data_IF_220219397113
#
_entry.id   IF_220219397113
#
_cell.length_a   1.000
_cell.length_b   1.000
_cell.length_c   1.000
_cell.angle_alpha   90.00
_cell.angle_beta   90.00
_cell.angle_gamma   90.00
#
_symmetry.space_group_name_H-M   'P 1'
#
loop_
_entity.id
_entity.type
_entity.pdbx_description
1 polymer ?
#
# COMPACT_ATOMS: atom_id res chain seq x y z
N UNK A 1 -9.40 7.29 54.82
CA UNK A 1 -9.61 6.87 53.49
C UNK A 1 -9.09 8.02 52.45
N UNK A 2 -8.53 7.52 52.02
CA UNK A 2 -7.56 8.29 50.80
C UNK A 2 -8.33 7.89 49.69
N UNK A 3 -9.38 9.26 48.70
CA UNK A 3 -9.51 9.72 47.89
C UNK A 3 -8.70 9.85 46.51
N UNK A 4 -8.56 8.76 45.87
CA UNK A 4 -8.12 8.63 44.46
C UNK A 4 -8.57 9.34 43.72
N UNK A 5 -8.62 10.54 43.01
CA UNK A 5 -8.91 10.93 41.93
C UNK A 5 -9.56 10.12 40.50
N UNK A 6 -10.27 11.14 40.34
CA UNK A 6 -11.26 10.40 38.93
C UNK A 6 -10.37 10.63 37.73
N UNK A 7 -9.73 9.31 37.16
CA UNK A 7 -9.02 9.51 35.84
C UNK A 7 -9.53 9.87 34.64
N UNK A 8 -10.31 10.90 34.31
CA UNK A 8 -10.58 11.07 33.74
C UNK A 8 -10.29 10.95 31.87
N UNK A 9 -10.75 10.05 31.12
CA UNK A 9 -10.55 9.32 29.98
C UNK A 9 -10.42 10.72 29.00
N UNK A 10 -8.99 11.24 28.58
CA UNK A 10 -8.95 11.65 27.70
C UNK A 10 -8.97 11.33 26.63
N UNK A 11 -9.64 11.44 25.73
CA UNK A 11 -10.32 11.35 23.99
C UNK A 11 -9.12 11.75 24.01
N UNK A 12 -7.90 10.86 23.55
CA UNK A 12 -7.21 11.95 22.94
C UNK A 12 -7.63 11.39 21.75
N UNK A 13 -8.01 12.37 20.71
CA UNK A 13 -8.44 12.43 19.30
C UNK A 13 -7.20 12.00 18.36
N UNK A 14 -7.06 10.65 18.03
CA UNK A 14 -6.30 10.52 17.16
C UNK A 14 -6.95 10.78 16.12
N UNK A 15 -6.83 12.37 15.56
CA UNK A 15 -6.45 12.60 14.23
C UNK A 15 -4.86 12.47 13.75
N UNK A 16 -4.60 10.90 13.23
CA UNK A 16 -3.33 10.78 12.29
C UNK A 16 -4.07 11.46 10.98
N UNK A 17 -4.05 12.21 10.79
CA UNK A 17 -3.12 12.62 9.93
C UNK A 17 -2.72 11.27 8.74
N UNK A 18 -3.47 10.56 8.14
CA UNK A 18 -2.83 9.98 7.32
C UNK A 18 -1.98 10.79 5.80
N UNK A 19 -0.80 10.98 5.90
CA UNK A 19 0.35 11.47 5.09
C UNK A 19 0.27 10.12 4.80
N UNK A 20 0.06 9.66 3.65
CA UNK A 20 0.48 8.42 2.83
C UNK A 20 1.69 8.51 1.94
N UNK A 21 2.54 8.71 2.84
CA UNK A 21 3.88 8.59 2.16
C UNK A 21 4.30 6.84 1.90
N UNK A 22 3.47 6.56 1.77
CA UNK A 22 3.80 4.80 0.75
C UNK A 22 5.12 5.01 -0.36
N UNK A 23 5.16 3.91 -0.56
CA UNK A 23 6.69 3.79 -1.64
C UNK A 23 6.20 3.82 -2.81
N UNK A 24 6.34 5.31 -3.87
CA UNK A 24 6.28 5.53 -5.06
C UNK A 24 7.04 4.68 -5.63
N UNK A 25 6.29 3.61 -6.40
CA UNK A 25 6.92 2.05 -7.24
C UNK A 25 6.69 2.85 -8.56
N UNK A 26 7.89 3.18 -9.03
CA UNK A 26 8.13 3.85 -10.58
C UNK A 26 7.82 2.50 -11.82
N UNK A 27 6.43 2.29 -12.43
CA UNK A 27 6.12 1.60 -13.25
C UNK A 27 6.42 2.48 -14.86
N UNK A 28 6.96 2.40 -15.93
CA UNK A 28 7.19 3.40 -16.87
C UNK A 28 6.01 3.83 -17.28
N UNK A 29 6.39 4.52 -18.14
CA UNK A 29 5.18 5.46 -19.45
C UNK A 29 4.16 4.63 -19.67
N UNK A 30 2.89 5.11 -18.90
CA UNK A 30 1.80 5.37 -19.63
C UNK A 30 0.58 6.37 -19.46
N UNK A 31 0.10 6.75 -19.29
CA UNK A 31 -0.58 8.77 -19.09
C UNK A 31 -1.59 8.38 -17.91
N UNK A 32 -1.09 9.58 -16.92
CA UNK A 32 -1.78 10.08 -15.54
C UNK A 32 -3.33 9.87 -15.90
N UNK A 33 -3.80 8.96 -15.10
CA UNK A 33 -5.76 9.15 -14.81
C UNK A 33 -5.53 9.88 -13.85
N UNK A 34 -6.27 11.43 -14.42
CA UNK A 34 -6.54 12.15 -13.39
C UNK A 34 -7.92 12.14 -12.81
N UNK A 35 -8.14 12.22 -11.33
CA UNK A 35 -9.40 12.03 -10.84
C UNK A 35 -10.26 13.34 -11.20
N UNK A 36 -11.29 13.12 -11.56
CA UNK A 36 -12.22 14.52 -11.17
C UNK A 36 -12.92 14.67 -9.57
N UNK A 37 -12.89 15.48 -9.05
CA UNK A 37 -13.57 15.29 -7.60
C UNK A 37 -14.86 15.44 -7.70
N UNK A 38 -15.68 14.99 -7.44
CA UNK A 38 -17.00 14.47 -7.32
C UNK A 38 -17.89 15.72 -6.17
N UNK A 39 -18.17 16.46 -7.32
CA UNK A 39 -19.42 18.17 -6.80
C UNK A 39 -20.11 16.81 -5.63
N UNK A 40 -20.16 17.56 -4.44
CA UNK A 40 -21.36 17.09 -3.59
C UNK A 40 -22.58 17.53 -3.56
N UNK A 41 -23.67 16.61 -4.13
CA UNK A 41 -25.05 17.18 -3.78
C UNK A 41 -25.59 17.80 -2.28
N UNK A 42 -25.56 19.28 -2.05
CA UNK A 42 -26.47 19.40 -1.21
C UNK A 42 -28.28 18.69 -0.55
N UNK A 43 -27.97 17.82 0.81
CA UNK A 43 -29.71 17.26 1.00
C UNK A 43 -30.70 18.22 1.24
N UNK A 44 -31.42 18.16 0.78
CA UNK A 44 -33.05 18.54 1.02
C UNK A 44 -33.74 17.59 1.69
N UNK A 45 -34.71 17.90 3.25
CA UNK A 45 -35.36 17.17 3.52
C UNK A 45 -36.62 16.47 3.14
N UNK A 46 -36.70 14.86 3.61
CA UNK A 46 -37.97 14.09 3.15
C UNK A 46 -39.31 14.34 3.46
N UNK A 47 -39.84 14.63 2.89
CA UNK A 47 -41.52 14.34 3.49
C UNK A 47 -41.90 13.13 2.30
N UNK A 48 -42.98 12.51 3.35
CA UNK A 48 -43.59 11.07 2.90
C UNK A 48 -44.53 10.94 2.45
N UNK A 49 -44.87 9.77 2.21
CA UNK A 49 -45.80 9.01 1.47
C UNK A 49 -46.40 8.91 -0.24
N UNK A 50 -47.04 7.66 -0.23
CA UNK A 50 -47.60 7.45 -1.44
C UNK A 50 -47.13 6.56 -2.65
N UNK A 51 -47.17 5.12 -2.46
CA UNK A 51 -47.56 4.02 -3.41
C UNK A 51 -49.13 4.74 -4.32
N UNK A 52 -48.09 4.47 -5.36
CA UNK A 52 -49.57 4.45 -6.49
C UNK A 52 -48.72 3.99 -8.18
N UNK A 53 -49.17 3.34 -8.79
CA UNK A 53 -48.86 2.86 -10.17
C UNK A 53 -48.88 3.35 -11.61
N UNK A 54 -48.21 3.59 -12.30
CA UNK A 54 -47.82 3.42 -13.89
C UNK A 54 -48.79 4.15 -14.46
N UNK A 55 -48.25 5.25 -14.89
CA UNK A 55 -48.50 5.78 -16.77
C UNK A 55 -47.30 6.32 -17.44
N UNK A 56 -47.18 5.67 -18.38
CA UNK A 56 -46.44 5.92 -19.64
C UNK A 56 -47.16 7.06 -20.31
N UNK A 57 -47.15 8.20 -20.36
CA UNK A 57 -47.83 8.90 -21.07
C UNK A 57 -47.22 9.99 -21.83
N UNK A 58 -46.53 9.57 -23.27
CA UNK A 58 -46.18 10.37 -23.99
C UNK A 58 -46.82 11.35 -24.79
N UNK A 59 -46.91 12.61 -24.00
CA UNK A 59 -47.52 13.56 -24.76
C UNK A 59 -46.84 14.57 -25.72
N UNK A 60 -45.94 14.19 -26.90
CA UNK A 60 -45.57 15.22 -27.22
C UNK A 60 -46.44 16.56 -27.89
N UNK A 61 -46.14 17.73 -26.63
CA UNK A 61 -46.65 19.03 -26.94
C UNK A 61 -46.96 20.00 -28.41
N UNK A 62 -48.02 20.20 -28.97
CA UNK A 62 -47.76 21.08 -30.43
C UNK A 62 -46.93 22.19 -30.62
N UNK A 63 -45.38 21.99 -30.81
CA UNK A 63 -44.49 22.96 -31.44
C UNK A 63 -45.11 24.18 -32.19
N UNK A 64 -45.41 25.68 -30.83
CA UNK A 64 -45.70 26.70 -31.72
C UNK A 64 -44.86 27.14 -32.24
N UNK A 65 -45.37 27.21 -34.24
CA UNK A 65 -44.52 28.54 -35.07
C UNK A 65 -44.24 29.74 -35.01
N UNK A 66 -43.27 30.18 -34.76
CA UNK A 66 -43.50 31.63 -33.99
C UNK A 66 -42.89 32.37 -35.83
N UNK A 67 -43.82 32.66 -36.46
CA UNK A 67 -43.94 33.24 -37.89
C UNK A 67 -43.98 34.73 -36.80
N UNK A 68 -42.54 35.09 -36.38
CA UNK A 68 -42.45 36.85 -36.53
C UNK A 68 -41.83 37.47 -37.48
N UNK A 69 -43.00 37.38 -38.87
CA UNK A 69 -42.80 38.47 -39.90
C UNK A 69 -43.06 39.85 -39.36
N UNK A 70 -42.34 40.63 -39.92
CA UNK A 70 -42.33 42.24 -39.66
C UNK A 70 -42.17 43.25 -38.85
N UNK A 71 -41.00 43.53 -38.38
CA UNK A 71 -41.00 44.98 -37.84
C UNK A 71 -40.11 45.93 -38.47
N UNK A 72 -40.27 46.50 -39.18
CA UNK A 72 -39.93 47.64 -39.61
C UNK A 72 -38.47 48.19 -39.76
N UNK A 73 -38.22 48.10 -41.21
CA UNK A 73 -37.55 49.74 -41.75
C UNK A 73 -36.76 51.11 -40.73
N UNK A 74 -35.75 51.09 -40.38
CA UNK A 74 -35.04 52.37 -39.74
C UNK A 74 -33.49 51.97 -39.53
N UNK A 75 -32.67 51.99 -40.66
CA UNK A 75 -31.52 51.76 -40.65
C UNK A 75 -30.73 51.96 -41.61
N UNK A 76 -31.05 53.62 -42.32
CA UNK A 76 -30.15 54.65 -42.91
C UNK A 76 -28.53 54.15 -43.23
N UNK A 77 -28.04 53.69 -44.27
CA UNK A 77 -27.46 54.00 -45.04
C UNK A 77 -25.87 53.75 -44.49
N UNK A 78 -25.83 52.92 -43.83
CA UNK A 78 -24.16 52.53 -43.55
C UNK A 78 -23.78 51.13 -44.14
N UNK A 79 -23.02 51.11 -45.12
CA UNK A 79 -22.18 50.63 -45.80
C UNK A 79 -22.39 49.01 -46.22
N UNK A 80 -22.64 48.92 -47.29
CA UNK A 80 -22.09 47.40 -48.04
C UNK A 80 -20.60 47.59 -48.05
N UNK A 81 -20.06 48.52 -48.17
CA UNK A 81 -18.79 48.03 -48.08
C UNK A 81 -17.91 47.60 -47.19
N UNK A 82 -17.93 48.50 -45.76
CA UNK A 82 -18.12 47.68 -44.80
C UNK A 82 -18.10 46.54 -43.99
N UNK A 83 -19.33 46.24 -44.77
CA UNK A 83 -19.44 44.85 -44.37
C UNK A 83 -18.58 43.68 -45.11
N UNK A 84 -17.84 43.72 -46.68
CA UNK A 84 -17.03 43.49 -47.20
C UNK A 84 -15.77 43.42 -46.21
N UNK A 85 -15.14 44.65 -46.00
CA UNK A 85 -13.37 44.74 -44.88
C UNK A 85 -13.94 43.55 -43.72
N UNK A 86 -14.83 43.50 -43.03
CA UNK A 86 -14.78 42.95 -41.92
C UNK A 86 -14.77 41.18 -42.52
N UNK A 87 -15.40 40.58 -43.34
CA UNK A 87 -15.20 39.41 -43.98
C UNK A 87 -13.66 38.82 -44.16
N UNK A 88 -13.06 39.81 -45.02
CA UNK A 88 -11.71 39.38 -45.79
C UNK A 88 -10.47 39.54 -44.57
N UNK A 89 -10.52 40.23 -42.97
CA UNK A 89 -9.34 40.25 -41.91
C UNK A 89 -10.17 39.20 -41.37
N UNK A 90 -11.27 38.33 -40.94
CA UNK A 90 -11.50 36.93 -40.14
C UNK A 90 -10.69 36.01 -40.59
N UNK A 91 -10.54 35.81 -41.62
CA UNK A 91 -9.85 34.31 -42.43
C UNK A 91 -8.28 34.89 -41.72
N UNK A 92 -7.80 35.89 -41.80
CA UNK A 92 -6.12 36.41 -41.75
C UNK A 92 -6.20 36.52 -40.11
N UNK A 93 -6.72 37.20 -39.22
CA UNK A 93 -7.01 36.99 -37.80
C UNK A 93 -7.12 35.53 -37.20
N UNK A 94 -7.61 34.38 -37.90
CA UNK A 94 -8.04 33.33 -37.70
C UNK A 94 -6.81 32.49 -37.82
N UNK A 95 -6.05 32.39 -38.87
CA UNK A 95 -4.93 31.91 -38.95
C UNK A 95 -3.60 32.41 -38.50
N UNK A 96 -3.70 33.69 -38.20
CA UNK A 96 -2.85 34.48 -36.99
C UNK A 96 -2.43 34.08 -35.95
N UNK A 97 -4.08 33.29 -35.15
CA UNK A 97 -4.09 33.01 -33.81
C UNK A 97 -3.55 31.26 -33.61
N UNK A 98 -3.13 30.44 -34.73
CA UNK A 98 -2.46 29.40 -34.82
C UNK A 98 -1.19 29.37 -33.94
N UNK A 99 -1.39 29.68 -32.61
CA UNK A 99 -0.53 29.06 -31.23
C UNK A 99 0.20 28.01 -32.10
N UNK A 100 1.38 27.97 -32.25
CA UNK A 100 2.26 26.82 -32.77
C UNK A 100 1.84 25.10 -31.76
N UNK A 101 2.09 24.24 -32.23
CA UNK A 101 1.08 23.17 -31.58
C UNK A 101 1.95 22.87 -30.24
N UNK A 102 0.89 23.04 -29.33
CA UNK A 102 0.90 22.92 -27.75
C UNK A 102 0.50 21.62 -27.70
N UNK A 103 0.90 20.76 -27.03
CA UNK A 103 1.04 19.54 -27.81
C UNK A 103 -0.55 18.25 -26.67
N UNK A 104 -1.81 19.55 -26.20
CA UNK A 104 -2.35 19.28 -25.28
C UNK A 104 -3.80 19.23 -25.73
N UNK A 105 -3.73 19.77 -26.87
CA UNK A 105 -5.24 19.71 -27.36
C UNK A 105 -5.26 18.06 -28.31
N UNK A 106 -6.02 16.89 -27.94
CA UNK A 106 -6.65 15.80 -28.61
C UNK A 106 -6.69 15.63 -30.18
N UNK A 107 -5.29 16.03 -30.56
CA UNK A 107 -5.22 15.74 -32.34
C UNK A 107 -5.46 14.29 -31.98
N UNK A 108 -6.34 13.77 -32.15
CA UNK A 108 -6.10 12.20 -32.55
C UNK A 108 -5.06 12.33 -33.72
N UNK A 109 -3.80 11.15 -33.17
CA UNK A 109 -2.95 11.24 -34.56
C UNK A 109 -3.61 10.88 -36.09
N UNK A 110 -3.76 11.30 -37.15
CA UNK A 110 -4.07 11.22 -38.29
C UNK A 110 -3.36 9.36 -38.53
N UNK A 111 -3.48 8.38 -37.88
CA UNK A 111 -3.62 7.37 -38.05
C UNK A 111 -4.81 6.96 -39.15
N UNK A 112 -4.41 5.90 -39.91
CA UNK A 112 -5.04 5.40 -41.28
C UNK A 112 -6.60 4.91 -40.78
N UNK A 113 -7.72 4.83 -41.00
CA UNK A 113 -8.46 4.17 -40.59
C UNK A 113 -8.73 2.78 -40.15
N UNK A 114 -7.85 1.92 -41.29
CA UNK A 114 -7.53 0.55 -41.21
C UNK A 114 -6.41 0.46 -39.53
N UNK A 115 -5.37 1.41 -39.01
CA UNK A 115 -4.84 1.51 -37.64
C UNK A 115 -6.02 2.03 -36.08
N UNK A 116 -6.79 2.41 -36.73
CA UNK A 116 -7.78 3.07 -36.39
C UNK A 116 -8.72 1.71 -35.43
N UNK A 117 -9.38 1.16 -36.53
CA UNK A 117 -9.89 -0.50 -36.66
C UNK A 117 -9.55 -1.33 -35.94
N UNK A 118 -7.67 -1.48 -36.27
CA UNK A 118 -6.71 -2.10 -35.56
C UNK A 118 -6.86 -1.82 -33.81
N UNK A 119 -6.19 -0.64 -33.80
CA UNK A 119 -6.46 -0.38 -32.66
C UNK A 119 -7.89 -0.80 -31.55
N UNK A 120 -8.81 -0.58 -32.35
CA UNK A 120 -10.32 -0.79 -31.57
C UNK A 120 -10.57 -2.08 -31.58
N UNK A 121 -9.75 -2.87 -32.42
CA UNK A 121 -9.86 -4.54 -32.39
C UNK A 121 -9.30 -5.22 -31.37
N UNK A 122 -8.37 -4.38 -30.87
CA UNK A 122 -7.11 -4.78 -30.18
C UNK A 122 -7.90 -4.36 -28.80
N UNK A 123 -8.30 -3.08 -28.32
CA UNK A 123 -9.01 -2.77 -27.08
C UNK A 123 -9.97 -3.84 -26.99
N UNK A 124 -11.07 -4.21 -27.66
CA UNK A 124 -12.24 -4.98 -27.35
C UNK A 124 -11.61 -6.46 -27.38
N UNK A 125 -10.88 -6.73 -28.53
CA UNK A 125 -10.47 -8.52 -27.76
C UNK A 125 -9.07 -8.28 -26.49
N UNK A 126 -8.87 -7.33 -25.85
CA UNK A 126 -8.18 -7.45 -24.63
C UNK A 126 -9.72 -6.82 -23.67
N UNK A 127 -10.34 -6.33 -23.77
CA UNK A 127 -11.46 -6.22 -22.87
C UNK A 127 -12.31 -7.67 -22.87
N UNK A 128 -12.90 -7.83 -23.72
CA UNK A 128 -13.38 -9.34 -24.09
C UNK A 128 -12.56 -10.31 -22.72
N UNK A 129 -10.96 -10.45 -22.96
CA UNK A 129 -10.59 -10.72 -21.91
C UNK A 129 -10.49 -10.97 -20.58
N UNK A 130 -10.75 -9.80 -20.00
CA UNK A 130 -10.38 -9.12 -19.32
C UNK A 130 -11.70 -9.05 -18.11
N UNK A 131 -13.17 -9.02 -19.27
CA UNK A 131 -14.17 -9.05 -18.65
C UNK A 131 -14.82 -10.73 -18.61
N UNK A 132 -14.07 -11.63 -18.78
CA UNK A 132 -14.73 -12.89 -18.83
C UNK A 132 -13.80 -13.60 -18.08
N UNK A 133 -12.28 -12.98 -17.24
CA UNK A 133 -12.04 -13.15 -16.45
C UNK A 133 -12.11 -12.27 -15.05
N UNK A 134 -13.13 -11.34 -15.02
CA UNK A 134 -13.28 -10.46 -13.83
C UNK A 134 -13.69 -11.46 -12.87
N UNK A 135 -12.69 -10.96 -11.33
CA UNK A 135 -13.12 -11.41 -10.42
C UNK A 135 -14.15 -11.39 -9.68
N UNK A 136 -15.01 -11.67 -9.42
CA UNK A 136 -16.46 -11.27 -7.94
C UNK A 136 -15.85 -10.32 -7.06
N UNK A 137 -17.41 -9.78 -6.86
CA UNK A 137 -16.87 -8.62 -5.51
C UNK A 137 -16.13 -9.40 -3.94
N UNK A 138 -17.14 -10.44 -3.98
CA UNK A 138 -16.25 -11.14 -2.71
C UNK A 138 -15.37 -11.74 -2.77
N UNK A 139 -14.82 -12.01 -3.68
CA UNK A 139 -13.02 -12.21 -4.20
C UNK A 139 -12.18 -11.18 -3.76
N UNK A 140 -12.78 -9.75 -4.15
CA UNK A 140 -12.29 -8.72 -4.05
C UNK A 140 -12.06 -8.23 -2.14
N UNK A 141 -12.94 -8.54 -1.58
CA UNK A 141 -13.34 -8.56 -0.37
C UNK A 141 -12.88 -9.32 0.17
N UNK A 142 -12.24 -10.43 0.17
CA UNK A 142 -11.11 -11.77 0.63
C UNK A 142 -9.91 -10.82 0.47
N UNK A 143 -9.88 -10.32 -0.30
CA UNK A 143 -7.96 -10.29 -1.29
C UNK A 143 -8.11 -9.00 -0.90
N UNK A 144 -8.88 -8.32 0.32
CA UNK A 144 -8.73 -7.35 0.81
C UNK A 144 -8.59 -5.92 0.02
N UNK A 145 -9.07 -5.88 -1.40
CA UNK A 145 -9.50 -4.80 -2.51
C UNK A 145 -10.07 -4.06 -2.29
N UNK A 146 -11.39 -4.72 -2.14
CA UNK A 146 -12.50 -3.99 -2.07
C UNK A 146 -12.97 -3.73 -0.86
N UNK A 147 -12.96 -2.74 -0.03
CA UNK A 147 -12.75 -2.32 1.55
C UNK A 147 -14.60 -2.45 1.61
N UNK A 148 -15.34 -3.48 2.83
CA UNK A 148 -16.61 -3.43 3.40
C UNK A 148 -16.84 -1.53 3.07
N UNK A 149 -18.23 -1.11 2.98
CA UNK A 149 -18.41 -0.03 2.41
C UNK A 149 -18.33 1.22 4.51
N UNK A 150 -18.79 0.12 5.17
CA UNK A 150 -19.26 0.88 6.56
C UNK A 150 -17.39 0.92 7.33
N UNK A 151 -17.39 2.02 6.98
CA UNK A 151 -16.29 3.15 7.92
C UNK A 151 -16.51 2.97 9.28
N UNK A 152 -18.33 3.22 9.62
CA UNK A 152 -17.99 3.09 11.09
C UNK A 152 -17.88 2.02 11.77
N UNK A 153 -18.50 0.37 11.17
CA UNK A 153 -17.97 -0.45 11.78
C UNK A 153 -16.60 -0.82 11.77
N UNK A 154 -15.96 -0.42 10.87
CA UNK A 154 -14.50 -0.70 10.69
C UNK A 154 -14.00 -0.15 11.93
N UNK A 155 -13.88 0.91 12.18
CA UNK A 155 -13.59 1.67 13.08
C UNK A 155 -13.73 1.27 14.53
N UNK A 156 -15.09 1.05 14.64
CA UNK A 156 -15.84 0.11 16.29
C UNK A 156 -14.89 -1.10 16.24
N UNK A 157 -14.60 -2.15 15.11
CA UNK A 157 -14.48 -3.33 15.02
C UNK A 157 -12.46 -3.09 15.49
N UNK A 158 -11.97 -2.14 14.83
CA UNK A 158 -10.48 -1.71 15.31
C UNK A 158 -10.34 -1.55 16.92
N UNK A 159 -11.04 -0.38 17.61
CA UNK A 159 -11.23 -0.35 18.53
C UNK A 159 -11.28 -1.19 19.74
N UNK A 160 -12.47 -2.35 19.22
CA UNK A 160 -12.70 -3.71 19.70
C UNK A 160 -11.73 -4.37 19.94
N UNK A 161 -10.84 -4.49 18.72
CA UNK A 161 -10.02 -5.50 18.76
C UNK A 161 -8.78 -4.77 19.70
N UNK A 162 -8.46 -3.58 19.96
CA UNK A 162 -7.36 -2.82 20.39
C UNK A 162 -7.67 -2.92 21.82
N UNK A 163 -9.48 -2.52 22.39
CA UNK A 163 -9.27 -2.96 23.74
C UNK A 163 -9.02 -4.29 24.54
N UNK A 164 -9.83 -5.09 23.56
CA UNK A 164 -9.77 -6.52 24.08
C UNK A 164 -8.22 -7.32 23.85
N UNK A 165 -7.23 -6.47 23.44
CA UNK A 165 -5.65 -6.97 23.28
C UNK A 165 -5.07 -6.55 24.12
N UNK A 166 -5.67 -5.01 24.99
CA UNK A 166 -4.96 -4.11 25.82
C UNK A 166 -5.25 -5.36 27.17
N UNK A 167 -6.51 -5.17 27.36
CA UNK A 167 -6.94 -6.31 28.21
C UNK A 167 -6.59 -7.29 28.59
N UNK A 168 -6.04 -8.38 27.23
CA UNK A 168 -5.32 -9.82 27.56
C UNK A 168 -3.87 -9.58 27.62
N UNK A 169 -3.12 -8.45 26.80
CA UNK A 169 -1.63 -7.94 27.49
C UNK A 169 -1.77 -7.77 29.07
N UNK A 170 -2.54 -7.20 29.52
CA UNK A 170 -2.73 -6.64 31.07
C UNK A 170 -2.40 -7.42 31.96
N UNK A 171 -3.09 -8.61 31.66
CA UNK A 171 -3.60 -10.16 32.01
C UNK A 171 -2.61 -11.14 31.70
N UNK A 172 -1.44 -10.76 31.20
CA UNK A 172 -0.68 -11.74 30.32
C UNK A 172 0.11 -12.73 31.94
N UNK A 173 0.09 -13.58 32.23
CA UNK A 173 0.39 -14.52 33.11
C UNK A 173 2.15 -14.87 33.02
N UNK A 174 2.89 -14.68 34.26
CA UNK A 174 3.74 -14.42 34.59
C UNK A 174 4.86 -15.79 34.09
N UNK A 175 5.98 -15.96 33.77
CA UNK A 175 6.97 -17.16 33.46
C UNK A 175 6.87 -17.96 34.66
N UNK A 176 6.64 -17.68 36.62
CA UNK A 176 7.34 -17.74 37.67
C UNK A 176 5.34 -18.34 37.59
N UNK A 177 4.43 -17.79 37.09
CA UNK A 177 3.23 -18.48 37.08
C UNK A 177 2.80 -20.02 36.39
N UNK A 178 3.18 -19.61 35.36
CA UNK A 178 3.25 -21.04 34.09
C UNK A 178 4.17 -22.12 34.72
N UNK A 179 4.84 -21.82 35.07
CA UNK A 179 6.10 -22.96 35.98
C UNK A 179 5.45 -23.62 36.75
N UNK A 180 4.75 -22.93 38.16
CA UNK A 180 4.10 -23.66 38.99
C UNK A 180 2.54 -24.19 38.75
N UNK A 181 2.02 -23.58 37.54
CA UNK A 181 0.85 -24.47 36.75
C UNK A 181 1.42 -25.26 36.21
N UNK A 182 2.73 -25.77 35.56
CA UNK A 182 2.90 -26.55 35.12
C UNK A 182 2.72 -26.88 33.50
N UNK A 183 2.53 -25.46 33.18
CA UNK A 183 2.54 -25.26 31.36
C UNK A 183 3.45 -25.68 30.93
N UNK A 184 4.60 -24.65 31.40
CA UNK A 184 6.23 -24.59 31.11
C UNK A 184 6.81 -25.90 31.64
N UNK A 185 7.43 -26.99 30.82
CA UNK A 185 7.82 -28.14 31.50
C UNK A 185 9.15 -28.04 31.43
N UNK A 186 10.08 -27.35 30.49
CA UNK A 186 11.40 -27.30 30.55
C UNK A 186 11.87 -25.79 30.38
N UNK A 187 13.39 -25.38 30.61
CA UNK A 187 13.90 -24.09 29.86
C UNK A 187 13.44 -23.77 28.80
N UNK A 188 12.58 -23.65 28.35
CA UNK A 188 11.85 -23.32 26.78
C UNK A 188 12.33 -21.36 26.67
N UNK A 189 12.39 -21.28 27.84
CA UNK A 189 12.44 -19.95 27.90
C UNK A 189 13.81 -19.37 27.60
N UNK A 190 14.51 -18.69 26.67
CA UNK A 190 15.83 -18.07 26.41
C UNK A 190 15.59 -17.03 27.39
N UNK A 191 16.55 -16.31 28.42
CA UNK A 191 16.76 -15.07 28.65
C UNK A 191 17.68 -14.53 27.27
N UNK A 192 16.90 -13.30 26.53
CA UNK A 192 17.96 -12.57 25.93
C UNK A 192 18.58 -11.34 26.63
N UNK A 193 19.78 -11.44 27.17
CA UNK A 193 20.61 -10.65 27.82
C UNK A 193 21.54 -10.25 26.92
N UNK A 194 21.63 -8.98 26.62
CA UNK A 194 22.70 -8.41 25.36
C UNK A 194 23.94 -8.69 26.28
N UNK A 195 24.84 -9.77 25.54
CA UNK A 195 26.21 -9.92 25.27
C UNK A 195 27.35 -8.91 24.84
N UNK A 196 28.31 -8.76 26.01
CA UNK A 196 29.54 -7.71 25.14
C UNK A 196 29.85 -8.06 24.36
N UNK A 197 29.82 -7.37 23.40
CA UNK A 197 30.65 -7.43 22.28
C UNK A 197 32.28 -7.70 22.05
N UNK A 198 32.50 -8.57 22.74
CA UNK A 198 34.13 -8.58 22.56
C UNK A 198 34.91 -9.04 21.96
N UNK A 199 36.28 -9.36 21.37
CA UNK A 199 37.09 -9.34 19.83
C UNK A 199 36.93 -11.01 20.31
N UNK A 200 36.62 -11.94 20.23
CA UNK A 200 37.20 -13.09 20.29
C UNK A 200 38.03 -13.68 19.69
N UNK A 201 38.55 -12.89 18.64
CA UNK A 201 39.86 -13.31 17.50
C UNK A 201 40.94 -12.85 18.34
N UNK A 202 41.01 -13.49 19.60
CA UNK A 202 42.56 -13.14 20.56
C UNK A 202 43.92 -14.25 19.94
N UNK A 203 45.11 -13.35 19.29
CA UNK A 203 46.05 -14.34 19.65
C UNK A 203 45.89 -15.65 20.01
N UNK A 204 46.14 -16.90 18.97
CA UNK A 204 46.00 -17.93 19.68
C UNK A 204 47.56 -18.16 19.73
N UNK A 205 47.84 -18.04 21.49
CA UNK A 205 49.43 -18.39 21.42
C UNK A 205 50.09 -19.68 20.92
N UNK A 206 49.06 -21.07 21.27
CA UNK A 206 49.69 -21.95 20.38
C UNK A 206 50.09 -21.95 18.65
N UNK A 207 49.43 -20.87 17.85
CA UNK A 207 50.25 -20.90 16.21
C UNK A 207 51.78 -20.27 16.63
N UNK A 208 51.86 -19.80 17.71
CA UNK A 208 53.13 -19.06 17.85
C UNK A 208 54.18 -20.54 18.64
N UNK A 209 53.68 -21.38 18.37
CA UNK A 209 54.46 -22.68 19.51
C UNK A 209 55.60 -23.14 18.29
N UNK A 210 56.82 -23.01 18.35
CA UNK A 210 57.78 -23.53 18.21
C UNK A 210 58.06 -25.02 17.42
N UNK A 211 58.84 -25.66 16.94
CA UNK A 211 58.73 -27.03 17.33
C UNK A 211 59.59 -27.54 18.36
N UNK A 212 60.35 -27.03 18.98
CA UNK A 212 61.23 -27.35 19.72
C UNK A 212 59.83 -27.72 21.21
N UNK A 213 59.12 -26.02 21.03
CA UNK A 213 58.02 -26.03 22.18
C UNK A 213 57.34 -27.34 22.42
N UNK A 214 56.74 -27.76 20.29
CA UNK A 214 55.62 -29.01 20.56
C UNK A 214 56.24 -29.91 21.00
N UNK A 215 57.55 -30.55 21.01
CA UNK A 215 58.11 -31.21 21.28
C UNK A 215 58.59 -31.31 22.27
N UNK A 216 58.80 -30.22 23.31
CA UNK A 216 58.77 -30.63 24.69
C UNK A 216 57.64 -30.51 25.56
N UNK A 217 56.19 -30.10 24.83
CA UNK A 217 55.07 -30.21 25.55
C UNK A 217 54.76 -31.66 25.34
N UNK A 218 54.93 -32.66 23.94
CA UNK A 218 54.83 -34.18 23.54
C UNK A 218 55.11 -34.53 24.73
N UNK A 219 56.40 -34.07 25.17
CA UNK A 219 57.52 -34.84 26.06
C UNK A 219 56.91 -34.98 27.27
N UNK A 220 56.72 -33.89 27.96
CA UNK A 220 55.92 -33.79 29.26
C UNK A 220 54.43 -34.72 29.59
N UNK A 221 53.65 -33.92 28.23
CA UNK A 221 52.08 -34.94 28.25
C UNK A 221 52.70 -36.84 27.97
N UNK A 222 53.64 -37.31 27.56
CA UNK A 222 53.86 -38.47 27.25
C UNK A 222 54.26 -39.03 28.88
N UNK A 223 55.26 -38.06 29.70
CA UNK A 223 55.89 -37.99 30.99
C UNK A 223 54.90 -38.39 32.13
N UNK A 224 53.94 -37.08 31.75
CA UNK A 224 52.69 -37.73 32.83
C UNK A 224 51.82 -38.89 32.35
N UNK A 225 51.82 -39.26 31.47
CA UNK A 225 51.10 -40.15 31.06
C UNK A 225 51.81 -41.54 31.91
N UNK A 226 52.84 -41.69 31.84
CA UNK A 226 53.61 -42.77 31.91
C UNK A 226 53.82 -42.52 33.59
N UNK A 227 54.28 -41.36 34.35
CA UNK A 227 54.18 -41.36 35.80
C UNK A 227 53.59 -40.96 36.87
N UNK A 228 52.73 -39.93 36.41
CA UNK A 228 51.58 -39.66 37.47
C UNK A 228 50.10 -39.79 37.02
N UNK A 229 49.94 -40.70 36.03
CA UNK A 229 48.44 -41.73 35.66
C UNK A 229 48.97 -42.77 36.22
N UNK A 230 48.26 -43.07 37.45
CA UNK A 230 48.25 -44.41 38.25
C UNK A 230 47.33 -45.37 36.96
N UNK A 231 47.43 -46.32 36.29
CA UNK A 231 47.05 -47.25 35.30
C UNK A 231 47.31 -48.43 35.65
N UNK A 232 46.25 -49.49 35.65
CA UNK A 232 46.15 -50.78 36.10
C UNK A 232 47.43 -51.73 34.90
N UNK A 233 48.51 -52.49 35.45
CA UNK A 233 49.55 -53.50 34.36
C UNK A 233 48.70 -53.96 33.61
N UNK A 234 47.62 -54.21 33.30
CA UNK A 234 47.18 -55.02 32.07
C UNK A 234 46.84 -53.87 31.21
N UNK A 235 46.20 -52.60 31.64
CA UNK A 235 45.43 -51.76 30.57
C UNK A 235 46.85 -50.85 30.31
N UNK A 236 47.77 -50.67 30.90
CA UNK A 236 48.60 -49.84 29.98
C UNK A 236 49.21 -49.90 28.49
N UNK A 237 48.50 -50.97 27.90
CA UNK A 237 49.01 -51.09 26.54
C UNK A 237 47.75 -50.29 25.35
N UNK A 238 46.91 -49.67 26.09
CA UNK A 238 45.93 -48.70 25.76
C UNK A 238 46.07 -47.30 25.84
N UNK A 239 47.01 -47.03 26.44
CA UNK A 239 48.00 -45.85 26.94
C UNK A 239 48.56 -45.36 25.15
N UNK A 240 47.52 -44.36 24.51
CA UNK A 240 48.10 -43.42 23.32
C UNK A 240 49.31 -42.44 23.96
N UNK A 241 50.94 -42.49 23.41
CA UNK A 241 51.71 -41.68 23.64
C UNK A 241 52.13 -40.96 22.54
N UNK A 242 52.36 -39.45 22.70
CA UNK A 242 52.49 -38.57 20.98
C UNK A 242 54.18 -38.96 20.98
N UNK A 243 54.07 -39.33 19.82
CA UNK A 243 55.40 -39.88 18.79
C UNK A 243 56.64 -37.94 19.36
N UNK A 244 57.33 -39.37 19.41
CA UNK A 244 59.26 -38.36 19.83
C UNK A 244 59.16 -37.14 18.20
#
# INVERSE_FOLDING_TARGET
>A
MLKVPDDEEEEEDDQEEEQNSGPRVYIGDVPSVTVIPKLVPQVLPEEQEGDEGISDSDSEGPILYKDDEDEEDDESQNSMLANKVKRKDTLAMKLGSTTPPQEEKIVFPRKSKEEWNEIRQQIGTTLIRRLSQRPTAEELEQRNILQPKNEADRQAEKREIKRRLTRKLSQRPTVAELQARKILRFNEYVEVTDAQDYDRRADKPWTKLTPADKAAIRKELNEFKSCEMEVHEESKQFTRYHRP
#
